data_IF_786859768688
#
_entry.id   IF_786859768688
#
_cell.length_a   1.000
_cell.length_b   1.000
_cell.length_c   1.000
_cell.angle_alpha   90.00
_cell.angle_beta   90.00
_cell.angle_gamma   90.00
#
_symmetry.space_group_name_H-M   'P 1'
#
loop_
_entity.id
_entity.type
_entity.pdbx_description
1 polymer ?
#
# COMPACT_ATOMS: atom_id res chain seq x y z
N UNK A 1 -8.47 -13.32 17.19
CA UNK A 1 -8.76 -11.63 17.08
C UNK A 1 -7.98 -11.34 15.46
N UNK A 2 -9.09 -10.98 14.41
CA UNK A 2 -8.99 -11.16 12.97
C UNK A 2 -7.73 -9.75 13.30
N UNK A 3 -6.44 -9.82 12.61
CA UNK A 3 -5.22 -8.94 12.94
C UNK A 3 -5.01 -8.65 11.27
N UNK A 4 -4.93 -6.60 12.22
CA UNK A 4 -5.25 -5.62 11.04
C UNK A 4 -3.77 -5.61 9.97
N UNK A 5 -4.19 -6.58 9.01
CA UNK A 5 -2.78 -6.11 8.15
C UNK A 5 -2.49 -4.76 7.39
N UNK A 6 -3.30 -3.84 7.61
CA UNK A 6 -2.98 -2.83 6.74
C UNK A 6 -4.80 -1.53 6.72
N UNK A 7 -3.69 -0.46 6.07
CA UNK A 7 -4.98 0.80 5.90
C UNK A 7 -5.12 1.31 5.04
N UNK A 8 -6.72 1.31 4.62
CA UNK A 8 -6.77 1.96 3.32
C UNK A 8 -6.48 3.71 3.11
N UNK A 9 -5.65 4.01 2.01
CA UNK A 9 -5.02 5.15 1.72
C UNK A 9 -5.69 5.54 0.77
N UNK A 10 -5.14 7.03 0.46
CA UNK A 10 -6.65 7.97 -0.64
C UNK A 10 -6.25 7.46 -2.44
N UNK A 11 -6.84 7.62 -3.00
CA UNK A 11 -7.37 7.76 -4.20
C UNK A 11 -7.49 6.30 -4.25
N UNK A 12 -8.46 5.68 -3.50
CA UNK A 12 -9.27 4.50 -3.26
C UNK A 12 -10.59 4.58 -4.27
N UNK A 13 -10.88 3.90 -5.25
CA UNK A 13 -12.48 4.41 -5.58
C UNK A 13 -13.67 2.81 -5.51
N UNK A 14 -14.68 2.78 -5.64
CA UNK A 14 -15.80 1.94 -5.56
C UNK A 14 -14.84 0.72 -5.71
N UNK A 15 -14.27 0.41 -6.89
CA UNK A 15 -13.52 -0.86 -8.33
C UNK A 15 -12.29 -1.20 -7.75
N UNK A 16 -11.28 -0.25 -6.64
CA UNK A 16 -9.86 -0.14 -6.68
C UNK A 16 -10.00 0.40 -5.44
N UNK A 17 -9.16 -0.17 -4.20
CA UNK A 17 -9.38 0.02 -2.80
C UNK A 17 -7.84 -0.22 -2.63
N UNK A 18 -6.95 0.60 -1.86
CA UNK A 18 -5.42 0.46 -2.25
C UNK A 18 -5.19 0.77 -0.71
N UNK A 19 -4.35 0.30 -0.09
CA UNK A 19 -4.08 -0.14 1.28
C UNK A 19 -2.68 -0.03 1.10
N UNK A 20 -1.93 0.61 2.12
CA UNK A 20 -0.80 0.18 2.87
C UNK A 20 -0.84 -1.39 4.20
N UNK A 21 0.32 -1.71 3.63
CA UNK A 21 0.47 -3.21 4.36
C UNK A 21 1.29 -2.74 5.48
N UNK A 22 0.73 -3.05 6.95
CA UNK A 22 1.11 -3.13 8.20
C UNK A 22 2.14 -3.77 8.73
N UNK A 23 3.76 -2.88 8.70
CA UNK A 23 5.23 -3.76 9.33
C UNK A 23 4.98 -4.82 9.58
N UNK A 24 5.16 -6.42 9.23
CA UNK A 24 5.54 -7.12 10.03
C UNK A 24 4.52 -8.34 9.54
N UNK A 25 3.50 -7.61 8.82
CA UNK A 25 1.93 -8.50 8.49
C UNK A 25 2.34 -9.18 7.24
N UNK A 26 1.32 -9.98 6.50
CA UNK A 26 1.57 -10.59 5.00
C UNK A 26 0.47 -10.59 4.18
N UNK A 27 0.85 -9.95 3.43
CA UNK A 27 -0.69 -10.06 2.28
C UNK A 27 -0.55 -10.85 1.16
N UNK A 28 -1.47 -11.92 0.32
CA UNK A 28 -1.34 -12.20 -0.54
C UNK A 28 -1.99 -12.36 -1.62
N UNK A 29 -1.41 -12.14 -2.85
CA UNK A 29 -2.22 -12.27 -3.92
C UNK A 29 -2.88 -13.01 -4.64
N UNK A 30 -4.48 -12.88 -4.72
CA UNK A 30 -5.61 -13.71 -5.02
C UNK A 30 -6.70 -13.81 -3.60
N UNK A 31 -6.12 -13.47 -2.72
CA UNK A 31 -6.63 -14.11 -1.21
C UNK A 31 -7.64 -12.59 -0.95
N UNK A 32 -8.64 -12.77 -0.33
CA UNK A 32 -9.45 -11.91 0.10
C UNK A 32 -9.20 -11.01 1.78
N UNK A 33 -9.60 -9.89 1.73
CA UNK A 33 -9.36 -9.43 2.81
C UNK A 33 -11.14 -8.25 3.36
N UNK A 34 -10.73 -8.63 4.52
CA UNK A 34 -12.56 -7.82 4.95
C UNK A 34 -12.06 -6.05 5.79
N UNK A 35 -13.40 -5.53 5.22
CA UNK A 35 -12.88 -3.98 5.51
C UNK A 35 -14.60 -3.74 6.21
N UNK A 36 -14.81 -2.97 7.03
CA UNK A 36 -15.83 -2.42 7.31
C UNK A 36 -16.15 -1.37 6.47
N UNK A 37 -17.33 -1.33 5.92
CA UNK A 37 -17.66 -0.14 5.15
C UNK A 37 -18.15 1.13 5.58
N UNK A 38 -16.72 2.28 5.32
CA UNK A 38 -16.76 3.02 5.42
C UNK A 38 -18.09 4.24 5.61
N UNK A 39 -19.23 4.23 4.78
CA UNK A 39 -20.21 4.76 5.08
C UNK A 39 -20.69 4.34 6.71
N UNK A 40 -20.95 3.60 6.66
CA UNK A 40 -21.70 2.56 8.02
C UNK A 40 -20.98 2.83 9.40
N UNK A 41 -19.37 2.86 9.00
CA UNK A 41 -18.37 2.35 10.40
C UNK A 41 -18.53 1.34 11.01
N UNK A 42 -18.09 1.71 12.21
CA UNK A 42 -18.19 -0.17 13.12
C UNK A 42 -19.02 -1.32 13.16
N UNK A 43 -19.30 -1.83 12.81
CA UNK A 43 -20.52 -2.97 12.77
C UNK A 43 -21.35 -2.91 11.48
N UNK A 44 -20.39 -2.19 10.73
CA UNK A 44 -21.53 -1.67 9.25
C UNK A 44 -21.35 -3.18 8.56
N UNK A 45 -21.59 -3.16 6.96
CA UNK A 45 -21.67 -4.49 6.05
C UNK A 45 -20.07 -4.24 5.98
N UNK A 46 -19.64 -5.58 5.86
CA UNK A 46 -18.07 -6.20 5.09
C UNK A 46 -18.25 -6.55 3.88
N UNK A 47 -17.01 -5.48 3.33
CA UNK A 47 -16.92 -5.69 2.08
C UNK A 47 -15.48 -6.27 1.92
N UNK A 48 -15.37 -7.10 1.38
CA UNK A 48 -14.82 -8.37 0.67
C UNK A 48 -13.66 -7.99 -0.42
N UNK A 49 -12.40 -7.76 -0.13
CA UNK A 49 -11.53 -7.30 -1.16
C UNK A 49 -10.40 -8.06 -1.83
N UNK A 50 -10.22 -8.55 -3.33
CA UNK A 50 -9.65 -9.28 -3.82
C UNK A 50 -8.17 -9.00 -3.98
N UNK A 51 -6.96 -8.85 -3.46
CA UNK A 51 -5.47 -8.14 -3.82
C UNK A 51 -5.35 -9.07 -5.00
N UNK A 52 -5.12 -7.87 -5.79
CA UNK A 52 -4.88 -8.52 -7.17
C UNK A 52 -3.26 -7.98 -7.66
N UNK A 53 -2.70 -7.04 -6.82
CA UNK A 53 -1.11 -6.27 -7.12
C UNK A 53 -0.69 -5.84 -5.71
N UNK A 54 0.45 -6.11 -5.65
CA UNK A 54 1.31 -5.34 -4.19
C UNK A 54 2.44 -4.94 -4.76
N UNK A 55 3.10 -3.70 -4.38
CA UNK A 55 3.97 -2.67 -5.35
C UNK A 55 4.69 -2.15 -4.20
N UNK A 56 5.99 -2.10 -3.91
CA UNK A 56 7.06 -1.28 -3.11
C UNK A 56 6.76 0.34 -3.64
N UNK A 57 6.62 1.42 -2.52
CA UNK A 57 6.73 2.50 -2.81
C UNK A 57 7.47 3.20 -1.48
N UNK A 58 7.87 3.82 -2.59
CA UNK A 58 9.30 4.85 -1.78
C UNK A 58 9.00 6.50 -1.75
N UNK A 59 8.85 6.72 -0.80
CA UNK A 59 8.17 8.52 -1.20
C UNK A 59 9.03 9.57 -1.85
N UNK A 60 10.81 9.00 -1.00
CA UNK A 60 11.86 9.69 -1.88
C UNK A 60 11.63 9.53 -3.72
N UNK A 61 11.17 8.51 -3.98
CA UNK A 61 11.27 8.25 -5.72
C UNK A 61 9.98 9.17 -6.14
N UNK A 62 8.97 9.91 -5.36
CA UNK A 62 7.63 10.39 -5.84
C UNK A 62 7.86 11.75 -6.01
N UNK A 63 9.18 12.84 -5.54
CA UNK A 63 9.87 13.57 -5.51
C UNK A 63 11.03 13.51 -6.91
N UNK A 64 10.80 12.36 -7.61
CA UNK A 64 11.34 12.28 -8.75
C UNK A 64 13.07 12.94 -9.24
N UNK A 65 13.20 14.06 -8.63
CA UNK A 65 14.44 15.26 -8.74
C UNK A 65 15.55 13.95 -8.46
N UNK A 66 15.50 13.55 -7.06
CA UNK A 66 16.67 13.34 -6.08
C UNK A 66 17.46 12.41 -6.91
N UNK A 67 16.46 11.13 -7.06
CA UNK A 67 17.26 9.61 -8.22
C UNK A 67 18.30 10.32 -9.52
N UNK A 68 17.27 10.77 -10.10
CA UNK A 68 17.93 11.45 -11.47
C UNK A 68 19.48 12.50 -11.40
N UNK A 69 19.40 12.79 -10.36
CA UNK A 69 20.23 14.53 -10.22
C UNK A 69 21.38 13.23 -9.29
N UNK A 70 21.14 12.29 -8.50
CA UNK A 70 22.29 11.66 -7.65
C UNK A 70 22.86 10.81 -8.82
N UNK A 71 22.20 9.85 -9.53
CA UNK A 71 22.55 9.00 -11.04
C UNK A 71 23.20 10.16 -12.06
N UNK A 72 22.98 11.24 -12.59
CA UNK A 72 23.79 12.10 -12.80
C UNK A 72 25.18 12.56 -12.58
N UNK A 73 25.02 12.74 -11.35
CA UNK A 73 26.41 13.01 -10.41
C UNK A 73 27.19 11.97 -10.22
N UNK A 74 26.75 10.46 -10.25
CA UNK A 74 27.83 9.15 -10.50
C UNK A 74 27.60 8.70 -9.06
N UNK A 75 26.84 8.96 -8.28
CA UNK A 75 26.48 8.47 -7.28
C UNK A 75 25.20 7.34 -7.32
N UNK A 76 25.72 6.30 -6.74
CA UNK A 76 24.95 4.83 -6.51
C UNK A 76 23.85 5.49 -5.52
N UNK A 77 22.62 5.81 -5.95
CA UNK A 77 21.64 6.01 -4.74
C UNK A 77 21.35 4.69 -4.04
N UNK A 78 21.80 4.45 -2.87
CA UNK A 78 21.33 3.28 -1.63
C UNK A 78 20.04 4.15 -0.95
N UNK A 79 18.81 3.64 -2.03
CA UNK A 79 17.59 4.45 -0.95
C UNK A 79 17.11 3.11 -0.42
N UNK A 80 17.90 2.22 -0.09
CA UNK A 80 17.28 1.05 1.64
C UNK A 80 17.04 2.22 2.86
N UNK A 81 16.22 2.94 3.08
CA UNK A 81 15.76 4.01 3.74
C UNK A 81 14.73 3.36 4.46
N UNK A 82 14.38 3.48 5.45
CA UNK A 82 13.06 3.30 6.61
C UNK A 82 11.74 3.49 6.48
N UNK A 83 11.23 4.21 5.32
CA UNK A 83 10.16 5.02 4.03
C UNK A 83 10.02 3.66 3.20
N UNK A 84 10.56 2.99 2.76
CA UNK A 84 9.70 1.62 2.47
C UNK A 84 8.56 1.46 2.89
N UNK A 85 7.70 1.34 2.18
CA UNK A 85 6.32 0.48 2.67
C UNK A 85 5.22 -0.49 1.13
N UNK A 86 4.91 -1.30 1.52
CA UNK A 86 4.51 -2.13 0.43
C UNK A 86 2.78 -1.79 0.30
N UNK A 87 2.33 -1.55 -0.81
CA UNK A 87 0.98 -0.93 -1.07
C UNK A 87 0.35 -2.14 -1.63
N UNK A 88 -0.88 -3.01 -1.35
CA UNK A 88 -1.74 -3.54 -1.94
C UNK A 88 -2.31 -3.00 -2.68
N UNK A 89 -2.85 -3.48 -3.99
CA UNK A 89 -4.29 -3.40 -4.73
C UNK A 89 -4.88 -4.13 -4.70
N UNK A 90 -6.41 -3.85 -4.26
CA UNK A 90 -7.81 -4.49 -4.42
C UNK A 90 -8.56 -4.41 -5.48
N UNK A 91 -9.57 -5.32 -5.42
CA UNK A 91 -11.10 -4.99 -6.16
C UNK A 91 -12.02 -5.76 -5.52
#
# INVERSE_FOLDING_TARGET
>A
MQDVVGYVISRSTPRKVNFVIKRGERVELGQFYAVEHPFWGKGGPIVLLRVYDISSMNEEMDLGRTGVIASSAGLVPVFQGELEYLVAYAE
#
